data_IF_241934820729
#
_entry.id   IF_241934820729
#
_cell.length_a   1.000
_cell.length_b   1.000
_cell.length_c   1.000
_cell.angle_alpha   90.00
_cell.angle_beta   90.00
_cell.angle_gamma   90.00
#
_symmetry.space_group_name_H-M   'P 1'
#
loop_
_entity.id
_entity.type
_entity.pdbx_description
1 polymer ?
#
# COMPACT_ATOMS: atom_id res chain seq x y z
N UNK A 1 38.17 -35.17 -1.98
CA UNK A 1 36.64 -35.15 -1.54
C UNK A 1 36.38 -34.24 -0.23
N UNK A 2 37.36 -33.49 0.78
CA UNK A 2 36.52 -33.08 2.01
C UNK A 2 36.19 -31.74 0.93
N UNK A 3 37.70 -30.78 -0.15
CA UNK A 3 37.27 -29.98 -0.61
C UNK A 3 35.97 -29.31 -1.43
N UNK A 4 35.39 -30.20 -2.40
CA UNK A 4 34.40 -30.51 -2.77
C UNK A 4 32.87 -30.31 -2.27
N UNK A 5 33.17 -30.83 -1.05
CA UNK A 5 31.85 -30.82 -0.20
C UNK A 5 31.78 -29.78 0.45
N UNK A 6 33.15 -29.25 0.95
CA UNK A 6 32.94 -27.91 1.69
C UNK A 6 32.81 -26.58 0.26
N UNK A 7 33.02 -26.54 -0.75
CA UNK A 7 32.28 -25.66 -1.20
C UNK A 7 30.99 -25.96 -1.83
N UNK A 8 30.55 -26.99 -1.90
CA UNK A 8 29.30 -27.42 -2.50
C UNK A 8 28.12 -26.47 -1.23
N UNK A 9 28.54 -27.08 0.59
CA UNK A 9 27.95 -26.44 1.74
C UNK A 9 27.95 -24.76 1.44
N UNK A 10 28.90 -24.18 1.13
CA UNK A 10 29.34 -22.61 0.73
C UNK A 10 28.21 -22.06 -0.06
N UNK A 11 28.19 -22.75 -1.26
CA UNK A 11 27.37 -22.46 -2.36
C UNK A 11 25.86 -22.51 -1.50
N UNK A 12 25.50 -23.02 -0.96
CA UNK A 12 24.30 -23.76 -0.36
C UNK A 12 24.01 -22.34 0.45
N UNK A 13 24.94 -22.28 1.54
CA UNK A 13 24.80 -21.24 2.36
C UNK A 13 25.08 -19.66 1.79
N UNK A 14 24.76 -19.36 0.60
CA UNK A 14 25.23 -18.21 -0.22
C UNK A 14 23.57 -18.19 -0.81
N UNK A 15 22.84 -19.46 -0.68
CA UNK A 15 21.88 -19.44 -1.61
C UNK A 15 20.66 -19.04 -0.67
N UNK A 16 21.22 -19.84 0.76
CA UNK A 16 20.28 -19.64 1.93
C UNK A 16 20.28 -17.75 2.33
N UNK A 17 21.59 -16.95 2.57
CA UNK A 17 21.49 -15.98 2.77
C UNK A 17 21.05 -15.02 1.58
N UNK A 18 21.16 -15.82 0.57
CA UNK A 18 20.51 -14.69 -0.43
C UNK A 18 19.07 -14.84 -0.51
N UNK A 19 18.04 -15.45 -0.03
CA UNK A 19 16.93 -15.75 0.08
C UNK A 19 16.49 -15.05 1.80
N UNK A 20 16.92 -14.95 2.59
CA UNK A 20 16.81 -14.54 3.70
C UNK A 20 17.13 -12.79 3.57
N UNK A 21 17.79 -12.30 2.83
CA UNK A 21 18.23 -11.02 2.26
C UNK A 21 16.44 -10.21 2.46
N UNK A 22 15.78 -11.36 1.21
CA UNK A 22 14.25 -10.70 0.52
C UNK A 22 13.29 -11.29 1.87
N UNK A 23 13.25 -12.04 2.87
CA UNK A 23 12.49 -12.36 4.04
C UNK A 23 12.62 -11.19 4.85
N UNK A 24 13.94 -11.19 5.14
CA UNK A 24 13.91 -9.63 6.44
C UNK A 24 12.94 -8.85 6.31
N UNK A 25 12.32 -8.11 4.85
CA UNK A 25 11.76 -6.61 5.02
C UNK A 25 10.47 -7.35 5.20
N UNK A 26 10.12 -8.60 4.80
CA UNK A 26 8.23 -8.83 4.53
C UNK A 26 8.14 -8.92 6.22
N UNK A 27 6.62 -9.00 6.09
CA UNK A 27 5.83 -9.78 7.13
C UNK A 27 6.00 -11.13 7.25
N UNK A 28 6.61 -11.40 9.02
CA UNK A 28 6.84 -12.76 9.16
C UNK A 28 6.03 -13.65 9.77
N UNK A 29 5.90 -14.96 9.29
CA UNK A 29 5.08 -16.05 10.17
C UNK A 29 5.38 -16.03 10.92
N UNK A 30 4.78 -16.63 12.38
CA UNK A 30 5.15 -17.16 12.98
C UNK A 30 6.16 -18.43 13.24
N UNK A 31 7.42 -18.50 14.30
CA UNK A 31 8.34 -19.27 13.87
C UNK A 31 9.24 -19.33 12.66
N UNK A 32 9.47 -17.84 12.58
CA UNK A 32 10.51 -17.44 11.03
C UNK A 32 11.84 -18.15 11.51
N UNK A 33 12.38 -18.16 12.32
CA UNK A 33 13.90 -18.86 12.40
C UNK A 33 13.96 -20.13 12.16
N UNK A 34 13.34 -21.20 12.90
CA UNK A 34 12.93 -22.41 12.77
C UNK A 34 12.55 -22.87 11.32
N UNK A 35 11.76 -21.93 10.86
CA UNK A 35 11.58 -22.32 9.51
C UNK A 35 12.70 -22.06 8.57
N UNK A 36 13.39 -20.95 8.74
CA UNK A 36 14.40 -20.54 7.76
C UNK A 36 15.54 -21.53 8.14
N UNK A 37 15.83 -22.04 9.44
CA UNK A 37 16.80 -22.62 9.44
C UNK A 37 16.53 -24.01 9.38
N UNK A 38 15.72 -24.66 8.98
CA UNK A 38 15.05 -25.84 8.82
C UNK A 38 14.73 -26.14 7.42
N UNK A 39 15.28 -24.76 6.33
CA UNK A 39 14.66 -24.99 4.77
C UNK A 39 16.48 -25.07 5.05
N UNK A 40 17.48 -24.88 5.33
CA UNK A 40 18.77 -25.13 5.21
C UNK A 40 19.33 -26.63 5.08
N UNK A 41 18.33 -27.67 5.87
CA UNK A 41 18.91 -28.74 5.58
C UNK A 41 18.14 -29.43 4.36
N UNK A 42 17.57 -29.18 3.67
CA UNK A 42 17.43 -29.56 1.97
C UNK A 42 18.45 -29.00 1.20
N UNK A 43 18.33 -27.54 1.70
CA UNK A 43 19.44 -27.06 0.38
C UNK A 43 20.62 -27.55 0.60
N UNK A 44 21.42 -27.99 1.53
CA UNK A 44 22.55 -28.38 2.02
C UNK A 44 22.73 -30.03 1.02
N UNK A 45 21.26 -30.77 1.31
CA UNK A 45 21.32 -32.08 1.15
C UNK A 45 20.87 -32.10 -0.27
N UNK A 46 20.71 -31.09 -1.42
CA UNK A 46 20.64 -30.94 -2.18
C UNK A 46 22.04 -30.37 -3.21
N UNK A 47 22.78 -29.51 -2.17
CA UNK A 47 24.28 -29.40 -3.06
C UNK A 47 24.88 -30.66 -3.14
N UNK A 48 24.90 -31.09 -1.63
CA UNK A 48 25.29 -32.64 -1.60
C UNK A 48 25.60 -33.01 -2.91
N UNK A 49 24.18 -33.68 -3.44
CA UNK A 49 23.83 -34.85 -4.45
C UNK A 49 24.15 -34.56 -5.39
N UNK A 50 23.80 -33.25 -6.07
CA UNK A 50 23.76 -32.81 -7.25
C UNK A 50 24.95 -32.08 -7.99
N UNK A 51 25.53 -31.68 -6.98
CA UNK A 51 27.12 -30.90 -8.14
C UNK A 51 28.33 -31.68 -8.23
N UNK A 52 28.40 -32.93 -6.85
CA UNK A 52 29.41 -33.75 -7.29
C UNK A 52 28.81 -34.97 -8.94
N UNK A 53 27.78 -35.31 -8.83
CA UNK A 53 27.32 -36.17 -10.39
C UNK A 53 27.27 -35.09 -11.12
N UNK A 54 27.42 -33.55 -11.44
CA UNK A 54 27.07 -32.82 -12.40
C UNK A 54 28.64 -32.74 -13.16
N UNK A 55 29.70 -32.99 -11.87
CA UNK A 55 30.85 -32.91 -12.33
C UNK A 55 31.32 -34.50 -13.11
N UNK A 56 30.51 -35.45 -13.29
CA UNK A 56 31.23 -36.75 -13.44
C UNK A 56 30.70 -37.13 -14.93
N UNK A 57 29.84 -36.03 -15.36
CA UNK A 57 28.98 -36.79 -16.92
C UNK A 57 29.69 -35.82 -17.73
N UNK A 58 29.25 -36.60 -18.91
CA UNK A 58 29.08 -36.12 -20.25
C UNK A 58 28.75 -34.74 -20.74
N UNK A 59 29.71 -33.53 -21.77
CA UNK A 59 29.18 -32.23 -21.32
C UNK A 59 27.26 -32.35 -21.57
N UNK A 60 26.75 -32.99 -22.26
CA UNK A 60 25.22 -33.01 -22.79
C UNK A 60 24.58 -32.78 -21.29
N UNK A 61 24.92 -34.46 -20.88
CA UNK A 61 24.29 -34.66 -18.92
C UNK A 61 25.01 -33.66 -18.00
N UNK A 62 25.45 -33.36 -18.49
CA UNK A 62 26.27 -32.23 -17.47
C UNK A 62 25.43 -30.92 -17.36
N UNK A 63 25.33 -30.49 -18.57
CA UNK A 63 24.06 -29.35 -18.91
C UNK A 63 22.24 -29.54 -18.19
N UNK A 64 22.21 -30.74 -18.79
CA UNK A 64 20.73 -30.97 -18.04
C UNK A 64 20.81 -31.28 -16.74
N UNK A 65 21.84 -31.82 -16.00
CA UNK A 65 21.81 -31.89 -14.43
C UNK A 65 21.74 -30.60 -14.05
N UNK A 66 22.56 -29.49 -14.43
CA UNK A 66 22.40 -28.15 -13.56
C UNK A 66 21.22 -27.62 -13.62
N UNK A 67 20.75 -27.57 -15.26
CA UNK A 67 19.13 -27.00 -15.59
C UNK A 67 18.64 -27.85 -14.28
N UNK A 68 18.09 -28.80 -13.78
CA UNK A 68 17.72 -29.86 -12.79
C UNK A 68 18.46 -29.10 -11.57
N UNK A 69 19.29 -28.94 -11.55
CA UNK A 69 20.04 -28.61 -10.22
C UNK A 69 19.13 -26.91 -10.06
N UNK A 70 19.04 -26.18 -10.34
CA UNK A 70 18.96 -25.18 -10.63
C UNK A 70 17.29 -24.77 -10.59
N UNK A 71 16.53 -25.51 -11.10
CA UNK A 71 15.32 -25.63 -11.00
C UNK A 71 14.83 -26.42 -9.32
N UNK A 72 15.39 -27.14 -8.99
CA UNK A 72 15.40 -27.68 -7.47
C UNK A 72 15.67 -26.64 -6.71
N UNK A 73 16.79 -26.07 -6.95
CA UNK A 73 17.07 -24.87 -5.95
C UNK A 73 15.86 -23.65 -5.81
N UNK A 74 15.88 -23.00 -7.13
CA UNK A 74 14.66 -22.37 -7.49
C UNK A 74 13.19 -22.88 -6.86
N UNK A 75 13.00 -23.65 -6.54
CA UNK A 75 11.85 -24.57 -5.76
C UNK A 75 11.86 -24.37 -4.32
N UNK A 76 12.97 -24.40 -3.97
CA UNK A 76 13.89 -24.90 -2.59
C UNK A 76 13.30 -23.38 -2.07
N UNK A 77 13.73 -22.55 -2.88
CA UNK A 77 14.18 -20.78 -2.47
C UNK A 77 12.54 -20.32 -2.17
N UNK A 78 11.82 -20.85 -3.27
CA UNK A 78 10.32 -20.29 -3.28
C UNK A 78 9.41 -20.75 -2.20
N UNK A 79 10.26 -21.97 -1.85
CA UNK A 79 9.13 -22.75 -0.99
C UNK A 79 9.63 -22.00 0.09
N UNK A 80 11.09 -22.07 0.28
CA UNK A 80 11.49 -20.83 1.44
C UNK A 80 10.59 -20.18 1.99
N UNK A 81 10.71 -18.44 1.11
CA UNK A 81 10.35 -17.45 0.95
C UNK A 81 8.54 -17.28 1.58
N UNK A 82 8.12 -18.51 0.97
CA UNK A 82 6.40 -18.74 1.03
C UNK A 82 6.08 -19.72 2.10
N UNK A 83 7.11 -20.02 3.01
CA UNK A 83 6.74 -20.98 4.35
C UNK A 83 6.96 -19.53 5.78
N UNK A 84 8.48 -18.85 5.11
CA UNK A 84 8.73 -18.00 6.05
C UNK A 84 7.91 -16.70 6.29
N UNK A 85 7.24 -16.26 5.04
CA UNK A 85 6.93 -14.77 4.75
C UNK A 85 5.28 -14.73 4.68
N UNK A 86 4.54 -14.08 5.01
CA UNK A 86 3.24 -13.87 4.48
C UNK A 86 3.06 -13.17 2.98
N UNK A 87 3.68 -13.87 2.35
CA UNK A 87 3.73 -13.40 0.92
C UNK A 87 2.66 -14.26 -0.19
N UNK A 88 2.24 -13.88 -1.12
CA UNK A 88 1.41 -14.68 -2.09
C UNK A 88 2.65 -15.50 -3.01
N UNK A 89 1.81 -16.49 -3.74
CA UNK A 89 2.48 -17.49 -4.43
C UNK A 89 3.38 -16.93 -5.51
N UNK A 90 2.87 -16.01 -6.37
CA UNK A 90 3.78 -14.97 -7.12
C UNK A 90 4.41 -14.37 -6.77
N UNK A 91 4.50 -13.73 -5.93
CA UNK A 91 5.45 -12.56 -4.93
C UNK A 91 6.37 -13.56 -4.21
N UNK A 92 6.41 -14.94 -3.81
CA UNK A 92 7.33 -15.86 -3.78
C UNK A 92 8.46 -16.47 -4.44
N UNK A 93 7.72 -16.91 -5.80
CA UNK A 93 8.32 -16.95 -7.09
C UNK A 93 9.34 -15.83 -7.24
N UNK A 94 8.72 -14.71 -7.58
CA UNK A 94 9.73 -13.47 -7.79
C UNK A 94 10.62 -13.42 -6.89
N UNK A 95 10.47 -13.50 -5.52
CA UNK A 95 11.75 -13.22 -4.64
C UNK A 95 12.47 -14.30 -5.15
N UNK A 96 12.39 -15.63 -5.20
CA UNK A 96 12.66 -16.54 -5.48
C UNK A 96 13.96 -16.53 -6.53
N UNK A 97 13.84 -15.97 -7.60
CA UNK A 97 14.48 -15.50 -8.84
C UNK A 97 15.45 -14.36 -8.32
N UNK A 98 15.01 -13.34 -8.21
CA UNK A 98 15.89 -12.64 -7.67
C UNK A 98 17.47 -13.31 -6.57
N UNK A 99 16.72 -14.50 -5.50
CA UNK A 99 17.76 -14.91 -4.76
C UNK A 99 18.52 -15.63 -5.37
N UNK A 100 17.96 -16.75 -6.37
CA UNK A 100 19.37 -17.17 -7.15
C UNK A 100 20.44 -16.33 -7.74
N UNK A 101 19.35 -15.43 -8.73
CA UNK A 101 21.10 -14.20 -8.81
C UNK A 101 21.56 -14.08 -8.33
N UNK A 102 21.06 -13.22 -7.08
CA UNK A 102 21.57 -12.43 -5.85
C UNK A 102 23.16 -13.29 -5.34
N UNK A 103 22.82 -14.76 -4.77
CA UNK A 103 23.80 -15.54 -4.50
C UNK A 103 24.53 -16.18 -5.58
N UNK A 104 24.11 -16.26 -7.08
CA UNK A 104 25.28 -16.47 -8.11
C UNK A 104 26.12 -14.94 -7.96
N UNK A 105 25.10 -14.30 -8.28
CA UNK A 105 26.89 -12.72 -8.28
C UNK A 105 27.22 -12.84 -6.92
N UNK A 106 26.79 -13.35 -5.49
CA UNK A 106 27.76 -13.18 -4.50
C UNK A 106 29.02 -14.42 -4.84
N UNK A 107 28.66 -15.46 -5.49
CA UNK A 107 29.76 -16.68 -5.74
C UNK A 107 30.48 -15.77 -6.83
N UNK A 108 30.04 -15.40 -8.22
CA UNK A 108 30.93 -14.70 -8.77
C UNK A 108 32.07 -13.38 -8.17
N UNK A 109 31.36 -13.14 -7.44
CA UNK A 109 32.09 -12.14 -6.58
C UNK A 109 33.28 -12.70 -5.82
N UNK A 110 33.22 -13.42 -5.28
CA UNK A 110 34.14 -14.23 -4.73
C UNK A 110 35.22 -14.98 -5.28
N UNK A 111 34.74 -15.44 -6.86
CA UNK A 111 35.57 -15.92 -7.82
C UNK A 111 36.75 -14.84 -8.21
N UNK A 112 35.97 -13.99 -8.29
CA UNK A 112 36.92 -12.92 -8.80
C UNK A 112 37.80 -12.40 -7.47
N UNK A 113 37.73 -12.26 -6.59
CA UNK A 113 38.81 -12.11 -5.21
C UNK A 113 39.65 -13.23 -5.27
N UNK A 114 39.21 -14.44 -6.11
CA UNK A 114 40.39 -15.52 -5.53
C UNK A 114 40.66 -15.29 -6.81
N UNK A 115 40.94 -15.20 -8.09
CA UNK A 115 41.62 -14.83 -9.11
C UNK A 115 42.33 -13.73 -9.20
N UNK A 116 42.09 -12.86 -8.31
CA UNK A 116 42.99 -11.62 -7.78
C UNK A 116 44.14 -11.98 -7.15
N UNK A 117 43.73 -12.90 -5.76
CA UNK A 117 44.98 -13.06 -4.67
C UNK A 117 45.70 -14.01 -5.85
N UNK A 118 45.21 -15.30 -6.71
CA UNK A 118 45.95 -16.02 -7.14
C UNK A 118 46.76 -15.37 -8.34
N UNK A 119 46.50 -14.39 -8.82
CA UNK A 119 47.31 -13.51 -9.50
C UNK A 119 48.09 -12.35 -9.13
N UNK A 120 47.98 -11.68 -7.71
CA UNK A 120 49.32 -10.96 -6.73
C UNK A 120 50.79 -12.52 -6.35
N UNK A 121 49.94 -13.80 -6.31
CA UNK A 121 50.88 -14.87 -6.02
C UNK A 121 50.61 -15.70 -4.41
N UNK A 122 49.61 -14.91 -4.14
CA UNK A 122 48.88 -15.84 -2.65
C UNK A 122 47.67 -16.25 -3.21
N UNK A 123 47.89 -17.41 -3.70
CA UNK A 123 46.13 -18.49 -4.43
C UNK A 123 45.78 -18.64 -3.05
N UNK A 124 44.13 -18.50 -2.96
CA UNK A 124 43.46 -19.00 -1.30
C UNK A 124 42.89 -20.29 -1.67
N UNK A 125 43.41 -21.25 -0.86
CA UNK A 125 43.33 -22.57 -0.71
C UNK A 125 42.00 -22.85 -0.23
N UNK A 126 41.12 -23.42 -0.40
CA UNK A 126 40.19 -23.74 -0.15
C UNK A 126 39.64 -24.82 1.01
N UNK A 127 41.23 -25.28 1.47
CA UNK A 127 41.36 -26.31 2.74
C UNK A 127 42.02 -24.98 3.77
N UNK A 128 42.36 -23.89 3.29
CA UNK A 128 42.74 -23.10 4.86
C UNK A 128 41.42 -22.20 5.50
N UNK A 129 40.90 -22.15 6.70
CA UNK A 129 40.46 -21.72 6.81
C UNK A 129 40.42 -20.04 6.69
N UNK A 130 41.12 -19.85 6.46
CA UNK A 130 41.13 -18.22 5.96
C UNK A 130 40.42 -17.63 4.86
N UNK A 131 40.36 -18.53 3.53
CA UNK A 131 39.85 -18.89 2.47
C UNK A 131 38.12 -18.76 2.24
N UNK A 132 38.00 -19.63 3.67
CA UNK A 132 36.44 -19.24 3.81
C UNK A 132 36.05 -18.52 4.36
N UNK A 133 36.92 -17.50 5.25
CA UNK A 133 36.46 -16.57 6.09
C UNK A 133 36.47 -15.30 5.18
N UNK A 134 37.23 -15.42 4.45
CA UNK A 134 37.03 -14.46 3.39
C UNK A 134 36.00 -14.20 2.30
N UNK A 135 35.36 -15.41 2.01
CA UNK A 135 34.30 -15.93 0.71
C UNK A 135 33.04 -15.48 1.92
N UNK A 136 33.26 -16.32 3.17
CA UNK A 136 31.87 -15.66 4.19
C UNK A 136 31.52 -13.92 3.86
N UNK A 137 33.14 -13.37 4.44
CA UNK A 137 32.57 -11.94 4.79
C UNK A 137 32.51 -11.32 3.37
N UNK A 138 32.78 -12.36 2.41
CA UNK A 138 32.33 -11.20 1.15
C UNK A 138 30.78 -11.30 0.41
N UNK A 139 30.77 -12.49 0.97
CA UNK A 139 29.17 -12.91 0.64
C UNK A 139 28.45 -12.10 1.45
N UNK A 140 28.57 -11.66 3.05
CA UNK A 140 28.01 -11.00 3.88
C UNK A 140 27.55 -9.07 3.90
N UNK A 141 28.76 -9.16 2.75
CA UNK A 141 29.14 -7.42 2.45
C UNK A 141 28.14 -7.37 1.32
N UNK A 142 28.04 -8.28 0.50
CA UNK A 142 27.68 -8.37 -0.61
C UNK A 142 25.96 -8.32 -0.85
N UNK A 143 25.66 -9.18 0.08
CA UNK A 143 24.29 -9.14 0.79
C UNK A 143 23.74 -7.90 2.01
N UNK A 144 24.42 -7.55 2.51
CA UNK A 144 24.32 -6.09 3.26
C UNK A 144 24.00 -4.85 2.16
N UNK A 145 24.91 -4.91 0.79
CA UNK A 145 24.93 -4.07 0.23
C UNK A 145 23.09 -3.93 -0.63
N UNK A 146 22.80 -4.91 -1.18
CA UNK A 146 21.84 -5.70 -1.90
C UNK A 146 19.99 -5.35 -1.09
N UNK A 147 20.44 -5.86 0.49
CA UNK A 147 19.54 -5.73 1.01
C UNK A 147 19.35 -3.55 1.29
N UNK A 148 20.28 -3.00 1.69
CA UNK A 148 20.81 -1.74 1.60
C UNK A 148 19.74 -0.89 0.23
N UNK A 149 20.12 -1.52 -0.75
CA UNK A 149 19.60 -0.94 -1.93
C UNK A 149 18.85 -1.20 -2.97
N UNK A 150 18.31 -2.81 -2.21
CA UNK A 150 17.45 -3.14 -3.32
C UNK A 150 16.03 -4.01 -2.48
N UNK A 151 16.59 -4.67 -1.50
CA UNK A 151 15.53 -5.53 -0.29
C UNK A 151 14.84 -5.03 0.57
N UNK A 152 15.35 -3.45 1.05
CA UNK A 152 14.37 -2.70 2.35
C UNK A 152 13.71 -1.23 1.46
N UNK A 153 13.98 -1.43 0.35
CA UNK A 153 12.86 -0.42 -0.52
C UNK A 153 11.83 -1.39 -1.46
N UNK A 154 11.48 -2.37 -1.11
CA UNK A 154 10.49 -3.11 -1.34
C UNK A 154 9.35 -2.55 -1.09
N UNK A 155 8.32 -2.30 -2.15
CA UNK A 155 7.04 -1.25 -1.45
C UNK A 155 5.91 -2.32 -0.87
N UNK A 156 5.22 -1.66 0.18
CA UNK A 156 4.26 -2.51 1.09
C UNK A 156 4.64 -3.53 1.72
N UNK A 157 5.88 -3.95 2.38
CA UNK A 157 5.89 -5.03 3.23
C UNK A 157 5.70 -6.50 2.77
N UNK A 158 5.74 -6.86 1.24
CA UNK A 158 5.29 -7.73 0.56
C UNK A 158 3.77 -7.73 0.31
N UNK A 159 3.36 -6.69 0.84
CA UNK A 159 1.20 -6.79 0.24
C UNK A 159 1.52 -6.20 -1.17
N UNK A 160 1.88 -6.47 -2.17
CA UNK A 160 1.78 -6.50 -3.47
C UNK A 160 1.14 -7.23 -4.34
N UNK A 161 0.39 -6.84 -5.44
CA UNK A 161 0.08 -8.16 -6.57
C UNK A 161 1.03 -7.98 -7.61
N UNK A 162 1.92 -8.54 -7.67
CA UNK A 162 2.83 -9.06 -8.71
C UNK A 162 1.95 -9.66 -10.34
N UNK A 163 1.86 -8.88 -11.33
CA UNK A 163 1.66 -9.21 -12.56
C UNK A 163 2.29 -10.18 -13.24
N UNK A 164 1.32 -10.64 -14.05
CA UNK A 164 2.07 -11.85 -14.98
C UNK A 164 3.35 -11.18 -15.51
N UNK A 165 3.34 -9.61 -16.00
CA UNK A 165 4.33 -9.85 -16.92
C UNK A 165 5.30 -9.69 -16.35
N UNK A 166 5.40 -8.98 -15.01
CA UNK A 166 6.73 -8.89 -14.02
C UNK A 166 6.84 -10.15 -13.96
N UNK A 167 6.40 -11.06 -13.73
CA UNK A 167 6.89 -12.96 -13.63
C UNK A 167 7.50 -13.32 -14.78
N UNK A 168 7.11 -12.69 -15.49
CA UNK A 168 7.64 -13.09 -16.82
C UNK A 168 9.00 -12.49 -16.85
N UNK A 169 9.12 -11.25 -17.30
CA UNK A 169 10.33 -10.46 -17.15
C UNK A 169 11.59 -10.93 -15.77
N UNK A 170 10.58 -11.37 -15.17
CA UNK A 170 12.27 -11.79 -13.62
C UNK A 170 12.15 -13.53 -14.31
N UNK A 171 11.74 -14.49 -15.12
CA UNK A 171 11.88 -15.49 -15.64
C UNK A 171 12.93 -15.36 -16.43
N UNK A 172 12.70 -14.71 -17.29
CA UNK A 172 13.30 -14.18 -18.62
C UNK A 172 14.26 -14.05 -18.05
N UNK A 173 15.12 -12.95 -17.45
CA UNK A 173 16.39 -12.33 -16.77
C UNK A 173 17.18 -13.58 -16.10
N UNK A 174 16.67 -14.12 -15.64
CA UNK A 174 16.77 -15.51 -14.70
C UNK A 174 17.77 -16.63 -15.70
N UNK A 175 16.95 -16.88 -16.81
CA UNK A 175 17.47 -17.54 -17.92
C UNK A 175 18.67 -17.04 -18.16
N UNK A 176 18.48 -15.96 -19.15
CA UNK A 176 19.83 -15.26 -19.62
C UNK A 176 20.63 -15.42 -18.79
N UNK A 177 20.27 -14.87 -17.22
CA UNK A 177 21.77 -15.15 -15.94
C UNK A 177 21.94 -17.09 -16.08
N UNK A 178 21.47 -17.90 -15.85
CA UNK A 178 21.55 -19.41 -16.07
C UNK A 178 22.22 -19.45 -17.20
N UNK A 179 21.96 -18.95 -18.59
CA UNK A 179 23.06 -19.14 -19.84
C UNK A 179 24.62 -18.75 -20.00
N UNK A 180 24.02 -17.37 -19.07
CA UNK A 180 25.72 -16.69 -19.37
C UNK A 180 26.46 -17.22 -17.67
N UNK A 181 25.97 -17.66 -16.63
CA UNK A 181 26.72 -18.60 -15.95
C UNK A 181 27.35 -19.98 -16.26
N UNK A 182 26.57 -20.61 -17.22
CA UNK A 182 27.26 -22.05 -18.02
C UNK A 182 28.21 -21.59 -18.55
N UNK A 183 28.05 -20.53 -19.91
CA UNK A 183 29.37 -19.87 -20.64
C UNK A 183 30.18 -19.69 -19.94
N UNK A 184 30.16 -19.06 -18.86
CA UNK A 184 31.70 -18.46 -17.51
C UNK A 184 31.97 -19.42 -16.98
N UNK A 185 31.49 -20.84 -16.70
CA UNK A 185 31.97 -22.29 -16.20
C UNK A 185 32.50 -22.45 -17.33
N UNK A 186 32.01 -22.86 -18.47
CA UNK A 186 32.76 -23.65 -19.23
C UNK A 186 34.01 -22.72 -19.93
N UNK A 187 33.89 -21.29 -20.30
CA UNK A 187 35.03 -20.97 -20.63
C UNK A 187 36.36 -20.50 -19.46
N UNK A 188 36.18 -21.04 -17.88
CA UNK A 188 37.30 -20.46 -17.37
C UNK A 188 38.18 -21.96 -17.38
N UNK A 189 37.94 -22.36 -18.29
CA UNK A 189 39.63 -23.68 -18.30
C UNK A 189 40.04 -23.32 -19.73
N UNK A 190 40.21 -22.06 -20.38
CA UNK A 190 40.22 -22.03 -22.18
C UNK A 190 40.68 -20.14 -22.23
N UNK A 191 40.13 -19.79 -21.22
CA UNK A 191 40.62 -18.25 -20.73
C UNK A 191 42.12 -17.56 -19.91
N UNK A 192 41.99 -16.85 -20.46
CA UNK A 192 43.60 -16.06 -19.75
C UNK A 192 42.53 -15.47 -18.26
N UNK A 193 43.58 -15.35 -17.32
CA UNK A 193 43.09 -14.94 -16.35
C UNK A 193 42.65 -13.23 -16.09
N UNK A 194 42.95 -12.65 -17.28
CA UNK A 194 42.87 -11.38 -17.76
C UNK A 194 41.33 -11.22 -18.41
N UNK A 195 40.75 -12.17 -19.19
CA UNK A 195 40.05 -12.01 -19.71
C UNK A 195 38.80 -12.55 -18.79
N UNK A 196 39.10 -13.69 -18.06
CA UNK A 196 38.03 -13.96 -17.30
C UNK A 196 37.26 -12.86 -15.86
N UNK A 197 38.58 -11.93 -15.85
CA UNK A 197 37.85 -11.13 -15.00
C UNK A 197 37.56 -10.22 -15.30
N UNK A 198 37.59 -9.45 -16.44
CA UNK A 198 36.61 -8.90 -17.45
C UNK A 198 35.64 -9.36 -17.47
N UNK A 199 35.19 -10.37 -17.98
CA UNK A 199 34.25 -11.19 -18.47
C UNK A 199 33.09 -11.12 -17.14
N UNK A 200 33.74 -11.34 -15.29
CA UNK A 200 33.03 -11.13 -14.01
C UNK A 200 32.41 -10.06 -13.97
N UNK A 201 33.46 -8.98 -14.69
CA UNK A 201 33.12 -7.68 -14.04
C UNK A 201 31.95 -6.93 -15.37
N UNK A 202 31.97 -6.99 -16.28
CA UNK A 202 30.84 -7.16 -17.33
C UNK A 202 29.51 -7.41 -16.92
N UNK A 203 29.65 -8.93 -16.44
CA UNK A 203 28.61 -9.54 -16.34
C UNK A 203 27.62 -9.31 -15.25
N UNK A 204 28.66 -8.88 -13.75
CA UNK A 204 27.80 -8.62 -12.87
C UNK A 204 27.41 -7.14 -13.04
N UNK A 205 28.31 -6.13 -13.75
CA UNK A 205 27.87 -4.80 -14.00
C UNK A 205 26.47 -4.72 -14.51
N UNK A 206 26.15 -5.87 -15.51
CA UNK A 206 25.20 -5.98 -16.19
C UNK A 206 23.79 -5.92 -15.38
N UNK A 207 23.99 -7.41 -14.61
CA UNK A 207 22.88 -7.95 -13.82
C UNK A 207 22.62 -6.81 -12.95
N UNK A 208 23.29 -6.23 -11.68
CA UNK A 208 22.98 -5.42 -10.81
C UNK A 208 22.38 -4.02 -11.86
N UNK A 209 22.63 -4.03 -12.62
CA UNK A 209 21.64 -3.09 -13.74
C UNK A 209 20.13 -3.27 -14.02
N UNK A 210 20.14 -4.88 -14.37
CA UNK A 210 18.88 -5.30 -14.57
C UNK A 210 18.24 -5.53 -13.64
N UNK A 211 18.54 -5.75 -12.28
CA UNK A 211 18.33 -5.99 -10.91
C UNK A 211 17.79 -4.39 -10.87
N UNK A 212 18.44 -3.21 -10.87
CA UNK A 212 18.20 -1.87 -10.56
C UNK A 212 17.03 -1.71 -11.32
N UNK A 213 16.86 -1.50 -12.65
CA UNK A 213 16.21 -1.41 -13.89
C UNK A 213 14.22 -1.97 -13.04
N UNK A 214 14.89 -3.12 -13.03
CA UNK A 214 13.53 -4.42 -12.60
C UNK A 214 12.92 -3.93 -11.47
N UNK A 215 13.69 -3.05 -10.33
CA UNK A 215 13.07 -2.92 -9.20
C UNK A 215 12.66 -1.58 -9.24
N UNK A 216 12.84 -0.49 -10.10
CA UNK A 216 12.41 0.89 -10.45
C UNK A 216 11.06 0.59 -11.26
N UNK A 217 11.19 -0.55 -12.19
CA UNK A 217 9.59 -0.59 -12.91
C UNK A 217 8.82 -1.27 -12.14
N UNK A 218 9.42 -1.85 -11.32
CA UNK A 218 8.52 -2.55 -10.15
C UNK A 218 7.39 -1.29 -9.19
N UNK A 219 8.55 -0.59 -8.63
CA UNK A 219 7.64 0.61 -7.93
C UNK A 219 7.08 1.82 -9.06
N UNK A 220 7.49 1.60 -9.97
CA UNK A 220 6.80 2.44 -11.10
C UNK A 220 5.12 1.92 -10.89
N UNK A 221 4.95 0.47 -11.47
CA UNK A 221 3.82 -0.21 -12.03
C UNK A 221 2.93 0.07 -10.34
N UNK A 222 3.43 -0.26 -9.42
CA UNK A 222 2.93 -0.16 -8.03
C UNK A 222 2.28 1.50 -7.61
N UNK A 223 3.12 2.41 -7.96
CA UNK A 223 2.86 3.96 -7.81
C UNK A 223 1.92 4.27 -8.92
N UNK A 224 1.43 3.39 -10.13
CA UNK A 224 0.84 3.95 -11.16
C UNK A 224 -0.75 3.44 -10.93
N UNK A 225 -0.43 2.24 -10.11
CA UNK A 225 -1.67 1.27 -9.72
C UNK A 225 -2.48 2.33 -8.74
N UNK A 226 -1.57 2.66 -7.57
CA UNK A 226 -1.98 3.32 -6.49
C UNK A 226 -2.58 4.81 -6.84
N UNK A 227 -2.18 5.53 -8.09
CA UNK A 227 -2.93 6.44 -8.41
C UNK A 227 -3.95 6.37 -9.13
N UNK A 228 -4.04 5.05 -9.68
CA UNK A 228 -5.10 5.04 -10.43
C UNK A 228 -6.61 4.56 -9.92
N UNK A 229 -6.19 3.79 -8.57
CA UNK A 229 -7.47 3.41 -7.01
C UNK A 229 -7.84 4.95 -6.94
N UNK A 230 -7.07 5.80 -6.84
CA UNK A 230 -7.20 6.98 -6.12
C UNK A 230 -8.10 8.15 -7.01
N UNK A 231 -7.68 8.00 -8.24
CA UNK A 231 -8.20 8.65 -9.29
C UNK A 231 -10.08 7.92 -9.12
N UNK A 232 -10.26 6.53 -9.65
CA UNK A 232 -11.17 6.52 -9.34
C UNK A 232 -12.14 6.60 -8.23
N UNK A 233 -11.84 6.37 -6.53
CA UNK A 233 -12.49 7.44 -5.74
C UNK A 233 -12.30 8.28 -5.59
N UNK A 234 -11.47 9.36 -6.59
CA UNK A 234 -12.06 10.80 -6.99
C UNK A 234 -12.88 11.29 -7.46
N UNK A 235 -13.36 10.30 -8.55
CA UNK A 235 -14.73 10.25 -9.76
C UNK A 235 -15.60 10.10 -9.09
N UNK A 236 -16.23 8.71 -8.11
CA UNK A 236 -16.56 8.59 -7.40
C UNK A 236 -17.41 9.79 -6.59
N UNK A 237 -16.40 10.16 -5.70
CA UNK A 237 -17.05 11.76 -4.82
C UNK A 237 -17.54 12.66 -5.52
N UNK A 238 -17.30 12.99 -6.88
CA UNK A 238 -17.03 13.89 -7.92
C UNK A 238 -18.91 13.46 -8.22
N UNK A 239 -19.00 12.41 -8.62
CA UNK A 239 -20.68 12.18 -9.18
C UNK A 239 -21.13 11.63 -8.16
N UNK A 240 -20.63 11.35 -7.01
CA UNK A 240 -21.90 11.37 -5.76
C UNK A 240 -22.30 13.33 -5.57
N UNK A 241 -21.35 14.02 -5.11
CA UNK A 241 -21.92 15.53 -5.17
C UNK A 241 -22.77 16.32 -6.29
N UNK A 242 -22.17 15.74 -7.69
CA UNK A 242 -23.33 15.70 -9.04
C UNK A 242 -24.78 15.12 -8.65
N UNK A 243 -24.99 14.11 -8.15
CA UNK A 243 -26.12 13.71 -7.63
C UNK A 243 -26.63 14.01 -6.68
N UNK A 244 -26.07 14.35 -5.80
CA UNK A 244 -27.03 15.59 -4.42
C UNK A 244 -27.19 16.69 -4.95
N UNK A 245 -26.22 17.80 -5.90
CA UNK A 245 -26.81 18.96 -5.94
C UNK A 245 -27.84 18.64 -7.07
N UNK A 246 -28.19 17.86 -8.15
CA UNK A 246 -28.97 17.78 -8.83
C UNK A 246 -30.48 17.42 -7.59
N UNK A 247 -30.37 16.66 -6.69
CA UNK A 247 -31.42 15.87 -6.03
C UNK A 247 -31.78 17.28 -5.28
N UNK A 248 -30.65 18.31 -4.59
CA UNK A 248 -31.35 19.48 -3.83
C UNK A 248 -32.02 20.34 -4.72
N UNK A 249 -31.58 20.28 -5.88
CA UNK A 249 -32.28 21.12 -6.63
C UNK A 249 -33.67 20.64 -7.34
N UNK A 250 -33.65 19.94 -7.42
CA UNK A 250 -35.19 18.68 -7.62
C UNK A 250 -35.68 18.99 -6.15
N UNK A 251 -35.81 18.99 -4.99
CA UNK A 251 -36.46 19.28 -3.96
C UNK A 251 -36.69 20.68 -3.56
N UNK A 252 -35.78 21.75 -4.09
CA UNK A 252 -36.22 23.04 -4.09
C UNK A 252 -37.28 23.57 -4.92
N UNK A 253 -37.40 22.98 -6.20
CA UNK A 253 -38.01 23.35 -7.39
C UNK A 253 -39.22 22.21 -6.81
N UNK A 254 -39.64 21.77 -5.74
CA UNK A 254 -40.58 20.90 -5.77
C UNK A 254 -41.35 21.44 -4.48
N UNK A 255 -40.44 21.68 -3.49
CA UNK A 255 -41.26 22.91 -2.41
C UNK A 255 -41.48 24.22 -3.09
N UNK A 256 -40.77 24.51 -3.59
CA UNK A 256 -41.65 26.29 -4.23
C UNK A 256 -42.68 25.66 -4.93
N UNK A 257 -43.32 24.77 -6.06
CA UNK A 257 -44.23 24.50 -6.69
C UNK A 257 -44.83 24.50 -5.68
N UNK A 258 -44.97 23.45 -4.16
CA UNK A 258 -46.15 23.18 -3.35
C UNK A 258 -46.81 24.44 -2.42
N UNK A 259 -45.34 25.37 -2.54
CA UNK A 259 -45.88 26.48 -1.74
C UNK A 259 -46.75 27.65 -2.49
N UNK A 260 -46.66 27.76 -4.13
CA UNK A 260 -47.49 28.22 -4.69
C UNK A 260 -48.90 27.45 -4.88
N UNK A 261 -48.70 26.01 -4.81
CA UNK A 261 -49.53 25.48 -4.61
C UNK A 261 -51.08 26.13 -3.76
N UNK A 262 -50.29 25.58 -2.40
CA UNK A 262 -50.22 25.98 -0.84
C UNK A 262 -51.31 27.84 -0.86
N UNK A 263 -50.36 28.66 -1.20
CA UNK A 263 -50.76 30.05 -1.24
C UNK A 263 -51.89 30.24 -2.18
N UNK A 264 -52.30 29.67 -3.43
CA UNK A 264 -53.34 29.41 -4.46
C UNK A 264 -54.63 28.68 -3.43
N UNK A 265 -54.44 27.43 -2.82
CA UNK A 265 -55.69 27.17 -2.41
C UNK A 265 -56.41 28.00 -1.23
N UNK A 266 -55.70 29.06 -0.81
CA UNK A 266 -55.38 29.90 0.45
C UNK A 266 -56.25 31.17 -0.15
N UNK A 267 -55.85 31.20 -1.13
CA UNK A 267 -56.87 32.62 -2.25
C UNK A 267 -58.23 32.07 -2.45
N UNK A 268 -58.77 30.39 -3.25
CA UNK A 268 -59.80 29.98 -3.27
C UNK A 268 -60.82 29.52 -2.85
N UNK A 269 -60.47 29.34 -1.82
CA UNK A 269 -61.32 28.42 -0.90
C UNK A 269 -61.25 28.34 0.72
N UNK A 270 -61.62 29.91 1.37
CA UNK A 270 -61.22 30.32 2.37
C UNK A 270 -61.76 29.45 3.52
N UNK A 271 -63.33 28.83 3.49
CA UNK A 271 -63.87 27.98 4.25
C UNK A 271 -63.96 26.59 4.07
N UNK A 272 -63.29 25.99 2.82
CA UNK A 272 -63.15 24.91 2.70
C UNK A 272 -62.12 23.70 3.45
N UNK A 273 -60.84 24.06 4.16
CA UNK A 273 -59.97 23.48 4.50
C UNK A 273 -59.42 24.13 6.04
N UNK A 274 -59.72 23.61 6.56
CA UNK A 274 -59.06 24.39 8.05
C UNK A 274 -57.68 24.50 8.16
N UNK A 275 -57.68 26.35 8.42
CA UNK A 275 -56.42 27.04 8.93
C UNK A 275 -55.19 26.25 9.36
N UNK A 276 -55.19 25.53 10.21
CA UNK A 276 -54.77 24.04 10.99
C UNK A 276 -53.84 23.74 10.08
N UNK A 277 -54.69 22.71 8.95
CA UNK A 277 -53.99 22.15 8.03
C UNK A 277 -53.12 23.03 6.79
N UNK A 278 -53.29 23.87 6.55
CA UNK A 278 -52.54 25.07 5.68
C UNK A 278 -51.68 25.14 6.42
N UNK A 279 -51.63 25.54 7.93
CA UNK A 279 -50.06 26.46 8.48
C UNK A 279 -49.45 24.65 8.79
N UNK A 280 -49.71 23.44 8.91
CA UNK A 280 -49.33 22.36 8.86
C UNK A 280 -48.31 22.01 7.60
N UNK A 281 -49.38 22.24 6.67
CA UNK A 281 -48.40 21.86 5.32
C UNK A 281 -47.38 23.12 4.82
N UNK A 282 -47.69 24.40 5.30
CA UNK A 282 -47.06 25.34 5.06
C UNK A 282 -45.46 24.90 5.90
N UNK A 283 -45.89 24.58 7.04
CA UNK A 283 -44.67 24.12 8.31
C UNK A 283 -43.82 23.07 7.81
N UNK A 284 -44.41 22.06 7.20
CA UNK A 284 -43.64 21.18 6.71
C UNK A 284 -43.14 21.91 5.24
N UNK A 285 -43.69 22.85 4.53
CA UNK A 285 -43.01 22.93 3.04
C UNK A 285 -41.68 24.06 3.31
N UNK A 286 -42.16 24.36 4.68
CA UNK A 286 -40.87 25.50 5.05
C UNK A 286 -39.71 24.72 5.74
N UNK A 287 -39.63 24.02 6.12
CA UNK A 287 -39.10 22.82 6.99
C UNK A 287 -38.06 21.96 5.48
N UNK A 288 -38.43 21.76 4.75
CA UNK A 288 -37.39 21.69 3.47
C UNK A 288 -37.34 23.05 2.59
N UNK A 289 -37.64 24.01 3.00
CA UNK A 289 -36.83 25.24 2.76
C UNK A 289 -36.04 26.03 3.74
N UNK A 290 -35.92 25.27 4.78
CA UNK A 290 -35.06 25.81 5.31
C UNK A 290 -33.61 25.82 4.41
N UNK A 291 -33.67 26.89 3.79
CA UNK A 291 -32.42 27.28 2.99
C UNK A 291 -31.47 27.79 4.36
N UNK A 292 -30.31 26.76 4.00
CA UNK A 292 -29.29 26.99 4.88
C UNK A 292 -28.37 27.90 4.34
N UNK A 293 -28.63 29.32 4.36
CA UNK A 293 -27.91 29.40 3.23
C UNK A 293 -26.45 30.39 3.89
N UNK A 294 -25.63 29.31 4.07
CA UNK A 294 -24.31 29.62 4.69
C UNK A 294 -23.73 30.67 4.14
N UNK A 295 -24.24 30.83 2.62
CA UNK A 295 -22.65 31.74 1.64
C UNK A 295 -22.37 30.89 1.06
N UNK A 296 -22.32 29.53 0.88
CA UNK A 296 -21.29 28.35 0.26
C UNK A 296 -22.31 27.52 0.05
N UNK A 297 -22.76 27.03 -1.76
CA UNK A 297 -23.71 26.50 -2.22
C UNK A 297 -23.54 25.09 -2.01
N UNK A 298 -21.93 24.67 -1.53
CA UNK A 298 -21.68 23.09 -1.65
C UNK A 298 -21.83 22.93 -0.16
N UNK A 299 -21.58 23.47 0.72
CA UNK A 299 -22.05 23.34 2.26
C UNK A 299 -23.21 23.41 2.26
N UNK A 300 -24.16 24.19 1.55
CA UNK A 300 -25.85 24.03 1.53
C UNK A 300 -26.48 22.60 1.28
N UNK A 301 -25.56 22.17 -0.05
CA UNK A 301 -26.11 20.91 -0.27
C UNK A 301 -25.82 19.66 0.74
N UNK A 302 -24.63 19.51 1.14
CA UNK A 302 -24.38 18.97 2.09
C UNK A 302 -24.80 19.20 3.74
N UNK A 303 -25.70 20.30 4.10
CA UNK A 303 -26.70 20.34 4.79
C UNK A 303 -27.75 20.03 5.17
N UNK A 304 -28.36 20.08 3.72
CA UNK A 304 -29.70 19.63 2.94
C UNK A 304 -30.07 18.28 3.75
N UNK A 305 -28.76 17.87 2.68
CA UNK A 305 -29.10 16.47 2.65
C UNK A 305 -28.99 15.89 4.07
N UNK A 306 -28.17 15.88 4.78
CA UNK A 306 -27.78 15.36 6.01
C UNK A 306 -28.73 16.03 6.52
N UNK A 307 -29.62 16.91 6.56
CA UNK A 307 -30.66 17.22 7.54
C UNK A 307 -31.92 16.51 7.46
N UNK A 308 -32.18 16.26 6.40
CA UNK A 308 -32.94 14.82 5.62
C UNK A 308 -32.50 13.94 6.10
N UNK A 309 -31.07 13.03 6.07
CA UNK A 309 -31.07 11.82 6.61
C UNK A 309 -31.39 12.12 8.11
N UNK A 310 -30.89 12.75 9.07
CA UNK A 310 -31.08 12.96 10.57
C UNK A 310 -32.10 13.03 11.05
N UNK A 311 -33.25 14.07 10.33
CA UNK A 311 -34.87 14.02 10.17
C UNK A 311 -34.96 12.25 10.49
N UNK A 312 -34.92 11.49 9.25
CA UNK A 312 -35.65 10.83 8.93
C UNK A 312 -35.28 9.50 9.88
N UNK A 313 -33.95 9.42 10.95
CA UNK A 313 -33.48 8.76 11.79
C UNK A 313 -33.96 8.99 13.18
N UNK A 314 -34.64 10.57 13.31
CA UNK A 314 -34.36 11.12 14.96
C UNK A 314 -33.79 11.70 15.36
N UNK A 315 -32.64 12.08 14.72
CA UNK A 315 -31.48 12.98 14.97
C UNK A 315 -31.61 14.36 15.08
N UNK A 316 -31.42 15.25 15.99
CA UNK A 316 -31.60 16.40 15.92
C UNK A 316 -30.08 17.63 15.32
N UNK A 317 -30.15 17.87 14.41
CA UNK A 317 -29.03 18.65 13.48
C UNK A 317 -28.84 19.80 13.32
N UNK A 318 -27.98 20.41 14.92
CA UNK A 318 -27.37 21.84 14.79
C UNK A 318 -26.64 22.70 13.98
N UNK A 319 -26.99 23.12 12.93
CA UNK A 319 -25.41 23.94 11.80
C UNK A 319 -25.45 25.36 12.28
N UNK A 320 -24.56 26.11 12.99
CA UNK A 320 -24.11 27.15 12.98
C UNK A 320 -23.24 27.47 11.86
N UNK A 321 -23.44 27.66 10.69
CA UNK A 321 -22.29 27.71 9.32
C UNK A 321 -21.94 28.83 8.72
N UNK A 322 -20.87 29.63 9.01
CA UNK A 322 -20.48 30.95 7.85
C UNK A 322 -19.77 30.29 6.02
N UNK A 323 -19.82 29.84 5.18
CA UNK A 323 -19.47 29.06 4.42
C UNK A 323 -19.13 30.10 3.62
N UNK A 324 -19.12 31.55 3.43
CA UNK A 324 -18.65 32.15 2.61
C UNK A 324 -16.87 32.70 3.05
N UNK A 325 -16.30 31.94 4.02
CA UNK A 325 -15.27 31.71 4.56
C UNK A 325 -14.50 30.27 3.85
N UNK A 326 -15.48 29.42 3.36
CA UNK A 326 -14.78 28.08 2.68
C UNK A 326 -14.46 27.97 1.45
N UNK A 327 -14.87 29.65 0.44
CA UNK A 327 -14.42 29.91 -1.00
C UNK A 327 -12.71 29.19 -0.97
N UNK A 328 -12.31 29.18 -0.34
CA UNK A 328 -10.42 28.64 -1.35
C UNK A 328 -10.55 27.09 -1.16
N UNK A 329 -11.86 25.97 -0.76
CA UNK A 329 -11.68 24.89 -1.13
C UNK A 329 -12.21 24.78 -2.61
N UNK A 330 -11.60 23.65 -2.78
CA UNK A 330 -12.72 22.79 -4.67
C UNK A 330 -13.98 22.03 -4.17
N UNK A 331 -14.72 22.78 -5.25
CA UNK A 331 -16.32 21.91 -4.16
C UNK A 331 -16.32 20.68 -4.04
N UNK A 332 -15.48 19.55 -4.87
CA UNK A 332 -15.35 18.31 -4.40
C UNK A 332 -14.93 17.86 -3.13
N UNK A 333 -13.75 18.41 -2.97
CA UNK A 333 -13.04 18.67 -1.61
C UNK A 333 -13.82 18.83 -0.51
N UNK A 334 -14.73 20.17 -0.73
CA UNK A 334 -15.35 20.52 0.26
C UNK A 334 -16.89 19.88 0.71
N UNK A 335 -17.19 19.09 -0.59
CA UNK A 335 -18.27 17.91 -0.42
C UNK A 335 -17.79 16.82 0.60
N UNK A 336 -16.58 16.39 0.15
CA UNK A 336 -16.09 15.53 0.47
C UNK A 336 -15.76 15.29 2.44
N UNK A 337 -15.08 16.69 2.77
CA UNK A 337 -14.86 17.05 4.00
C UNK A 337 -16.56 16.82 4.91
N UNK A 338 -17.24 17.71 4.28
CA UNK A 338 -18.47 18.02 5.41
C UNK A 338 -19.39 16.58 5.00
N UNK A 339 -19.57 15.69 3.74
CA UNK A 339 -19.96 14.77 3.94
C UNK A 339 -19.53 13.19 4.56
N UNK A 340 -18.33 13.12 4.74
CA UNK A 340 -17.69 12.27 5.48
C UNK A 340 -17.64 12.47 6.89
N UNK A 341 -17.44 13.86 7.32
CA UNK A 341 -17.39 14.51 8.91
C UNK A 341 -19.05 14.52 9.44
N UNK A 342 -20.11 14.69 8.66
CA UNK A 342 -21.62 14.66 9.23
C UNK A 342 -22.13 12.92 9.04
N UNK A 343 -21.26 12.26 8.21
CA UNK A 343 -21.76 10.89 7.98
C UNK A 343 -20.95 10.04 9.21
N UNK A 344 -19.74 10.59 9.48
CA UNK A 344 -19.32 9.86 10.94
C UNK A 344 -19.99 10.40 12.15
N UNK A 345 -20.38 11.54 12.24
CA UNK A 345 -21.24 12.40 13.36
C UNK A 345 -22.60 10.99 13.60
N UNK A 346 -23.73 11.22 12.14
CA UNK A 346 -24.61 10.45 12.12
C UNK A 346 -24.49 9.34 12.55
N UNK A 347 -23.83 8.36 11.98
CA UNK A 347 -23.01 7.08 12.22
C UNK A 347 -23.17 7.13 14.39
N UNK A 348 -22.53 7.68 14.69
CA UNK A 348 -22.42 7.86 16.29
C UNK A 348 -23.46 8.33 17.01
N UNK A 349 -24.22 9.40 16.24
CA UNK A 349 -25.79 9.74 16.59
C UNK A 349 -26.66 8.37 16.84
N UNK A 350 -26.70 7.21 15.58
CA UNK A 350 -27.87 6.40 15.55
C UNK A 350 -26.94 5.22 16.42
N UNK A 351 -25.80 5.40 17.13
CA UNK A 351 -25.54 4.49 17.98
C UNK A 351 -25.84 4.87 19.59
N UNK A 352 -25.46 5.92 19.80
CA UNK A 352 -26.27 6.58 21.21
C UNK A 352 -27.19 5.89 21.71
N UNK A 353 -26.77 5.45 23.06
CA UNK A 353 -28.26 4.36 23.75
C UNK A 353 -29.07 4.84 24.39
N UNK A 354 -29.27 6.53 24.51
CA UNK A 354 -30.44 7.53 24.67
C UNK A 354 -30.94 8.14 23.61
N UNK A 355 -32.19 8.16 22.79
CA UNK A 355 -32.88 8.90 22.34
C UNK A 355 -32.43 10.60 22.24
N UNK A 356 -32.21 11.15 23.45
CA UNK A 356 -31.88 12.38 23.91
C UNK A 356 -30.95 13.06 23.66
N UNK A 357 -30.08 11.95 23.53
CA UNK A 357 -28.42 12.06 23.12
C UNK A 357 -27.88 11.89 21.69
N UNK A 358 -29.09 11.92 20.97
CA UNK A 358 -28.98 11.49 19.01
C UNK A 358 -28.79 13.25 18.84
N UNK A 359 -28.07 14.44 19.43
CA UNK A 359 -27.60 15.69 18.81
C UNK A 359 -26.31 15.54 18.31
N UNK A 360 -26.55 16.28 17.34
CA UNK A 360 -25.17 17.06 16.28
C UNK A 360 -25.27 18.21 16.22
N UNK A 361 -24.20 18.74 16.40
CA UNK A 361 -23.69 20.11 16.69
C UNK A 361 -22.52 20.54 15.39
N UNK A 362 -22.99 21.11 14.57
CA UNK A 362 -22.26 21.74 13.50
C UNK A 362 -21.55 23.66 13.31
N UNK A 363 -20.25 23.86 14.14
CA UNK A 363 -19.87 25.05 14.32
C UNK A 363 -18.83 25.17 13.31
N UNK A 364 -19.17 26.11 12.22
CA UNK A 364 -17.87 26.82 10.98
C UNK A 364 -17.88 28.22 11.41
N UNK A 365 -16.92 28.54 11.76
CA UNK A 365 -16.90 30.27 12.16
C UNK A 365 -15.05 30.72 11.63
N UNK A 366 -15.27 31.97 11.46
CA UNK A 366 -13.67 32.23 11.26
C UNK A 366 -13.38 32.62 12.91
N UNK A 367 -11.83 32.63 13.46
CA UNK A 367 -11.42 32.83 14.52
C UNK A 367 -10.09 33.28 14.44
N UNK A 368 -9.49 34.55 14.75
CA UNK A 368 -8.32 34.87 14.85
C UNK A 368 -7.72 34.34 13.38
N UNK A 369 -8.04 34.52 12.31
CA UNK A 369 -7.19 34.58 11.14
C UNK A 369 -7.55 33.27 10.70
N UNK A 370 -8.57 32.04 11.37
CA UNK A 370 -8.36 30.77 11.01
C UNK A 370 -10.20 30.36 10.83
N UNK A 371 -9.86 29.67 9.88
CA UNK A 371 -11.38 28.88 9.47
C UNK A 371 -11.72 27.92 10.67
N UNK A 372 -12.18 27.58 11.42
CA UNK A 372 -12.70 27.04 12.44
C UNK A 372 -14.05 25.80 12.05
N UNK A 373 -14.02 24.90 12.21
CA UNK A 373 -15.27 23.66 11.91
C UNK A 373 -14.96 23.09 12.72
N UNK A 374 -16.00 22.50 13.72
CA UNK A 374 -16.34 22.20 15.14
C UNK A 374 -17.60 21.01 15.05
N UNK A 375 -17.34 20.16 15.02
CA UNK A 375 -18.20 18.90 14.83
C UNK A 375 -18.22 18.25 16.48
N UNK A 376 -19.54 17.96 17.11
CA UNK A 376 -20.17 17.45 18.16
C UNK A 376 -21.14 16.28 17.76
N UNK A 377 -20.72 15.49 18.21
CA UNK A 377 -21.64 14.03 18.05
C UNK A 377 -21.02 13.08 19.66
N UNK A 378 -22.70 12.58 19.36
CA UNK A 378 -22.69 11.21 20.29
C UNK A 378 -20.73 10.45 20.79
N UNK A 379 -20.54 10.02 21.97
CA UNK A 379 -19.08 9.10 21.50
C UNK A 379 -19.97 7.53 21.18
N UNK A 380 -19.42 7.16 20.62
CA UNK A 380 -19.55 5.58 20.28
C UNK A 380 -19.22 4.65 21.27
N UNK A 381 -20.04 3.81 21.30
CA UNK A 381 -19.16 2.70 22.37
C UNK A 381 -18.47 2.13 22.41
N UNK A 382 -17.45 1.44 22.86
CA UNK A 382 -15.88 1.12 22.60
C UNK A 382 -15.85 -0.30 22.12
N UNK A 383 -17.47 -1.32 22.03
CA UNK A 383 -16.95 -2.46 21.02
C UNK A 383 -17.09 -1.91 19.95
N UNK A 384 -17.73 -1.15 19.27
CA UNK A 384 -17.88 -0.32 18.30
C UNK A 384 -16.88 0.69 17.09
N UNK A 385 -16.22 1.00 18.35
CA UNK A 385 -15.28 2.03 17.55
C UNK A 385 -14.27 1.50 16.42
N UNK A 386 -13.89 0.61 16.39
CA UNK A 386 -13.11 -0.13 15.37
C UNK A 386 -13.76 0.05 13.78
N UNK A 387 -14.81 0.02 13.50
CA UNK A 387 -15.56 -0.30 12.16
C UNK A 387 -14.57 0.09 11.10
N UNK A 388 -14.68 -0.44 10.06
CA UNK A 388 -13.65 -0.55 9.07
C UNK A 388 -14.20 0.77 8.08
N UNK A 389 -15.15 1.63 8.16
CA UNK A 389 -16.19 2.57 7.74
C UNK A 389 -15.45 3.70 8.17
N UNK A 390 -15.38 3.69 9.45
CA UNK A 390 -15.07 5.14 10.82
C UNK A 390 -13.52 5.43 10.22
N UNK A 391 -12.02 4.11 10.53
CA UNK A 391 -11.44 4.47 9.66
C UNK A 391 -10.98 4.50 8.39
N UNK A 392 -12.24 4.67 7.65
CA UNK A 392 -11.86 5.22 5.78
C UNK A 392 -12.24 6.97 5.67
N UNK A 393 -13.57 7.16 7.05
CA UNK A 393 -13.58 8.08 6.45
C UNK A 393 -12.62 9.21 6.92
N UNK A 394 -12.64 8.75 8.23
CA UNK A 394 -11.14 9.90 8.79
C UNK A 394 -9.64 10.01 7.95
N UNK A 395 -9.90 8.84 7.31
CA UNK A 395 -8.81 8.73 6.39
C UNK A 395 -8.73 10.24 5.49
N UNK A 396 -10.00 10.04 4.54
CA UNK A 396 -10.69 10.98 3.62
C UNK A 396 -9.90 12.62 4.06
N UNK A 397 -10.93 12.70 5.46
CA UNK A 397 -10.54 13.87 6.09
C UNK A 397 -9.65 14.47 6.24
N UNK A 398 -8.61 13.64 6.56
CA UNK A 398 -7.10 13.63 7.16
C UNK A 398 -6.35 14.42 5.73
N UNK A 399 -6.84 13.55 4.80
CA UNK A 399 -5.80 14.13 3.11
C UNK A 399 -6.50 15.10 3.05
N UNK A 400 -8.16 15.80 2.97
CA UNK A 400 -7.98 16.91 3.18
C UNK A 400 -7.91 18.15 3.67
N UNK A 401 -7.62 17.85 5.15
CA UNK A 401 -7.14 18.68 5.59
C UNK A 401 -5.32 18.90 5.54
N UNK A 402 -5.29 18.09 4.96
CA UNK A 402 -3.59 18.08 5.01
C UNK A 402 -3.16 18.80 3.69
N UNK A 403 -4.23 18.41 2.83
CA UNK A 403 -4.04 19.19 1.22
C UNK A 403 -3.95 20.82 1.95
N UNK A 404 -4.81 21.75 2.05
CA UNK A 404 -5.51 23.03 2.62
C UNK A 404 -4.42 23.43 3.73
N UNK A 405 -3.68 22.83 4.24
CA UNK A 405 -2.45 23.01 5.26
C UNK A 405 -3.12 22.91 6.72
N UNK A 406 -4.43 22.42 6.98
CA UNK A 406 -5.17 22.60 7.83
C UNK A 406 -4.66 21.53 9.07
N UNK A 407 -5.27 21.30 10.36
CA UNK A 407 -4.96 20.97 11.35
C UNK A 407 -6.21 20.22 11.87
N UNK A 408 -6.51 18.72 12.52
CA UNK A 408 -7.24 17.94 12.45
C UNK A 408 -7.56 17.20 14.19
N UNK A 409 -7.87 17.42 15.45
CA UNK A 409 -7.89 17.59 16.45
C UNK A 409 -8.99 16.55 16.66
N UNK A 410 -9.06 15.65 17.23
CA UNK A 410 -9.94 14.56 17.81
C UNK A 410 -9.78 14.37 18.94
N UNK A 411 -11.18 14.77 19.91
CA UNK A 411 -11.29 14.88 21.50
C UNK A 411 -12.40 14.13 22.26
N UNK A 412 -12.29 13.53 22.75
CA UNK A 412 -12.88 12.59 23.55
C UNK A 412 -13.98 14.02 24.77
N UNK A 413 -14.89 13.82 25.20
CA UNK A 413 -15.23 14.94 25.76
C UNK A 413 -16.69 14.40 26.85
N UNK A 414 -16.09 13.59 27.79
CA UNK A 414 -17.51 12.16 28.52
C UNK A 414 -18.21 12.01 27.37
N UNK A 415 -19.76 12.11 27.32
CA UNK A 415 -20.19 11.39 26.04
C UNK A 415 -20.36 11.46 25.23
N UNK A 416 -19.41 12.71 24.62
CA UNK A 416 -19.64 13.23 23.22
C UNK A 416 -17.91 12.97 22.94
N UNK A 417 -17.84 13.34 21.11
CA UNK A 417 -17.14 13.06 20.87
C UNK A 417 -17.11 14.72 19.48
N UNK A 418 -15.85 15.44 19.67
CA UNK A 418 -15.55 16.78 19.29
C UNK A 418 -14.32 16.43 18.08
N UNK A 419 -14.73 16.91 16.59
CA UNK A 419 -13.81 16.62 15.56
C UNK A 419 -14.03 17.83 15.44
N UNK A 420 -12.49 18.44 15.83
CA UNK A 420 -12.03 20.24 15.30
C UNK A 420 -11.43 20.22 14.42
N UNK A 421 -11.31 21.03 12.92
CA UNK A 421 -10.60 21.46 12.05
C UNK A 421 -10.54 22.75 12.50
N UNK A 422 -9.09 22.56 11.68
CA UNK A 422 -8.45 24.41 11.87
C UNK A 422 -7.65 24.95 10.70
N UNK A 423 -8.44 25.63 9.53
CA UNK A 423 -7.68 26.16 8.54
C UNK A 423 -7.38 27.66 8.65
N UNK A 424 -5.99 27.89 7.99
CA UNK A 424 -5.71 29.05 7.57
C UNK A 424 -6.03 29.56 6.97
N UNK A 425 -6.92 30.84 7.23
CA UNK A 425 -7.46 31.66 5.77
C UNK A 425 -6.53 32.07 4.76
N UNK A 426 -6.62 31.52 3.65
CA UNK A 426 -6.45 31.95 2.61
C UNK A 426 -6.70 33.56 2.40
N UNK A 427 -6.14 34.40 1.89
CA UNK A 427 -6.44 35.86 1.39
C UNK A 427 -6.98 35.72 0.20
#
# INVERSE_FOLDING_TARGET
>A
MTTSLLNSLLRALLRWGAALVFCLPLRHRSHFWARACGMLFPLLLLAQLLDPLAQSTTLWQQQLLLLVLYISFFALLGGMIYLCTDINKKGALYCAVWSLLIAQCAYESWCFLELQFTRYGHPLNMASPWAVLVQLLSGAVFFAAVYILLARQLPYKGEYNIGPRQLFSAFFIGILFMVQAAVLDNARAEQTPLSLTVTILIGQFYFITLLYFQSELFKKSAMEKEMSELNLLYERQRQQYQVARQNVQIINKRCHELKVQIANLRKLSPEAVPPERIDEAERAARLYDANRNTGNEVLDVVLTEKSLLCESRGIQLNAVANGSCLGFFEAGDLYALFANALDHAVESAVLASRPECRVIDLLVCVRQGFVVVNIISPLRPPEQQASRSAQYELKVIRRIVQKYKGTLTLEEQGEFFAEKIIFPLQK
#
